data_IF_901833491967
#
_entry.id   IF_901833491967
#
_cell.length_a   1.000
_cell.length_b   1.000
_cell.length_c   1.000
_cell.angle_alpha   90.00
_cell.angle_beta   90.00
_cell.angle_gamma   90.00
#
_symmetry.space_group_name_H-M   'P 1'
#
loop_
_entity.id
_entity.type
_entity.pdbx_description
1 polymer ?
#
# COMPACT_ATOMS: atom_id res chain seq x y z
N UNK A 1 -4.72 35.60 8.19
CA UNK A 1 -3.99 34.70 7.25
C UNK A 1 -2.97 35.54 6.64
N UNK A 2 -1.32 35.32 6.85
CA UNK A 2 -0.08 35.78 6.21
C UNK A 2 -0.65 35.38 4.52
N UNK A 3 -0.61 36.41 4.12
CA UNK A 3 -0.53 37.25 2.17
C UNK A 3 0.61 38.08 1.84
N UNK A 4 1.22 37.32 1.04
CA UNK A 4 2.25 38.02 -0.16
C UNK A 4 1.25 39.16 -0.88
N UNK A 5 1.63 40.10 -1.19
CA UNK A 5 0.74 41.16 -2.20
C UNK A 5 1.53 40.98 -3.52
N UNK A 6 1.39 41.69 -4.34
CA UNK A 6 2.04 41.76 -5.71
C UNK A 6 3.45 42.09 -5.76
N UNK A 7 3.34 42.77 -4.34
CA UNK A 7 4.70 44.05 -4.03
C UNK A 7 5.68 42.99 -3.09
N UNK A 8 5.63 41.57 -2.76
CA UNK A 8 6.08 40.56 -1.90
C UNK A 8 6.21 41.02 -0.22
N UNK A 9 5.15 41.61 0.11
CA UNK A 9 5.06 42.14 1.39
C UNK A 9 3.95 41.28 2.00
N UNK A 10 4.60 40.75 3.21
CA UNK A 10 3.41 39.91 4.13
C UNK A 10 2.63 41.13 4.79
N UNK A 11 1.28 40.82 4.30
CA UNK A 11 -0.04 41.21 5.00
C UNK A 11 -1.06 40.54 5.84
N UNK A 12 -1.33 40.73 6.64
CA UNK A 12 -2.55 40.24 7.40
C UNK A 12 -3.77 40.29 6.89
N UNK A 13 -4.36 39.08 6.29
CA UNK A 13 -5.97 39.56 5.60
C UNK A 13 -6.92 38.92 6.73
N UNK A 14 -7.98 39.31 6.72
CA UNK A 14 -9.25 38.57 7.39
C UNK A 14 -9.76 37.30 6.47
N UNK A 15 -9.35 36.22 7.29
CA UNK A 15 -10.18 34.80 6.62
C UNK A 15 -11.85 34.93 6.40
N UNK A 16 -12.20 35.11 5.29
CA UNK A 16 -13.38 34.99 4.51
C UNK A 16 -14.00 33.44 4.61
N UNK A 17 -14.33 32.95 5.22
CA UNK A 17 -15.29 31.30 5.56
C UNK A 17 -16.38 31.17 4.71
N UNK A 18 -16.10 30.32 4.02
CA UNK A 18 -17.60 30.47 2.33
C UNK A 18 -18.13 31.47 1.11
N UNK A 19 -16.96 32.23 1.25
CA UNK A 19 -16.85 33.53 0.29
C UNK A 19 -15.21 32.92 -0.33
N UNK A 20 -15.46 33.19 -2.01
CA UNK A 20 -14.48 33.06 -3.02
C UNK A 20 -13.54 34.21 -2.35
N UNK A 21 -12.44 33.58 -2.93
CA UNK A 21 -10.92 34.67 -2.66
C UNK A 21 -11.13 35.52 -3.76
N UNK A 22 -10.78 36.96 -2.69
CA UNK A 22 -10.80 38.40 -3.56
C UNK A 22 -9.50 38.73 -4.08
N UNK A 23 -8.75 38.33 -3.88
CA UNK A 23 -6.84 38.19 -4.16
C UNK A 23 -6.50 36.90 -4.18
N UNK A 24 -5.52 36.99 -5.61
CA UNK A 24 -4.46 36.05 -5.84
C UNK A 24 -3.99 35.08 -4.43
N UNK A 25 -4.08 33.40 -4.80
CA UNK A 25 -3.86 33.09 -3.50
C UNK A 25 -2.40 32.05 -4.29
N UNK A 26 -1.94 32.33 -5.16
CA UNK A 26 -0.79 31.74 -5.66
C UNK A 26 0.48 31.25 -5.11
N UNK A 27 0.68 30.10 -4.66
CA UNK A 27 2.19 29.77 -4.13
C UNK A 27 3.40 29.75 -4.69
N UNK A 28 4.12 30.30 -4.06
CA UNK A 28 5.68 30.02 -4.60
C UNK A 28 6.08 28.72 -4.55
N UNK A 29 6.94 28.27 -5.92
CA UNK A 29 7.57 27.40 -5.59
C UNK A 29 9.01 26.78 -4.86
N UNK A 30 9.80 25.99 -4.69
CA UNK A 30 11.22 26.29 -4.49
C UNK A 30 12.02 26.30 -5.29
N UNK A 31 11.96 26.10 -6.66
CA UNK A 31 12.72 27.01 -7.08
C UNK A 31 12.36 28.78 -7.67
N UNK A 32 11.73 29.20 -6.98
CA UNK A 32 11.40 30.36 -7.11
C UNK A 32 10.11 30.67 -7.82
N UNK A 33 9.55 29.88 -8.82
CA UNK A 33 8.79 29.83 -10.01
C UNK A 33 7.31 30.34 -8.59
N UNK A 34 6.31 31.06 -9.64
CA UNK A 34 4.70 31.32 -9.10
C UNK A 34 3.82 29.90 -9.94
N UNK A 35 3.32 29.02 -8.81
CA UNK A 35 2.09 28.45 -9.52
C UNK A 35 0.74 29.15 -9.93
N UNK A 36 0.49 29.65 -10.95
CA UNK A 36 -0.82 30.19 -10.97
C UNK A 36 -2.29 29.39 -10.87
N UNK A 37 -3.49 29.80 -9.77
CA UNK A 37 -4.37 29.20 -9.79
C UNK A 37 -5.72 30.20 -10.60
N UNK A 38 -6.43 29.83 -10.46
CA UNK A 38 -7.54 30.66 -11.71
C UNK A 38 -8.16 32.16 -10.85
N UNK A 39 -7.66 33.30 -11.24
CA UNK A 39 -7.82 34.64 -10.76
C UNK A 39 -9.19 34.23 -10.28
N UNK A 40 -9.17 35.90 -9.10
CA UNK A 40 -10.26 35.88 -8.08
C UNK A 40 -11.66 36.09 -9.00
N UNK A 41 -11.57 36.96 -10.20
CA UNK A 41 -12.75 37.54 -11.06
C UNK A 41 -13.29 36.14 -11.81
N UNK A 42 -12.79 34.90 -11.95
CA UNK A 42 -13.03 34.28 -12.95
C UNK A 42 -13.67 33.05 -11.76
N UNK A 43 -13.00 32.86 -10.77
CA UNK A 43 -13.83 31.96 -9.95
C UNK A 43 -14.61 31.48 -9.80
N UNK A 44 -16.09 32.42 -9.93
CA UNK A 44 -17.18 32.26 -9.81
C UNK A 44 -18.09 31.40 -11.01
N UNK A 45 -17.56 32.10 -12.29
CA UNK A 45 -17.94 31.47 -13.61
C UNK A 45 -17.53 29.94 -13.47
N UNK A 46 -15.90 29.64 -13.31
CA UNK A 46 -15.38 28.13 -12.93
C UNK A 46 -15.94 27.43 -12.35
N UNK A 47 -16.04 27.86 -10.95
CA UNK A 47 -17.19 26.79 -10.50
C UNK A 47 -18.68 26.32 -10.74
N UNK A 48 -19.04 27.19 -11.40
CA UNK A 48 -20.34 26.98 -11.71
C UNK A 48 -19.93 25.88 -13.69
N UNK A 49 -18.69 25.76 -14.20
CA UNK A 49 -18.60 25.46 -15.05
C UNK A 49 -18.26 23.88 -14.59
N UNK A 50 -17.63 24.12 -13.68
CA UNK A 50 -16.92 22.78 -13.32
C UNK A 50 -18.27 21.83 -12.52
N UNK A 51 -19.30 22.65 -11.47
CA UNK A 51 -20.62 21.93 -11.51
C UNK A 51 -21.65 21.51 -12.89
N UNK A 52 -21.46 22.45 -13.67
CA UNK A 52 -22.32 21.61 -15.01
C UNK A 52 -21.52 20.49 -15.59
N UNK A 53 -20.28 20.65 -15.71
CA UNK A 53 -19.38 19.23 -16.17
C UNK A 53 -19.46 18.24 -15.57
N UNK A 54 -19.31 18.05 -14.13
CA UNK A 54 -19.82 17.29 -13.25
C UNK A 54 -21.52 16.75 -13.39
N UNK A 55 -22.01 17.29 -13.35
CA UNK A 55 -23.41 16.77 -13.54
C UNK A 55 -23.49 15.93 -14.54
N UNK A 56 -22.84 16.79 -16.05
CA UNK A 56 -22.92 15.68 -17.11
C UNK A 56 -22.15 14.29 -17.10
N UNK A 57 -20.72 14.22 -16.28
CA UNK A 57 -20.33 13.33 -16.07
C UNK A 57 -21.20 12.08 -15.44
N UNK A 58 -22.23 12.99 -14.21
CA UNK A 58 -23.03 12.05 -13.35
C UNK A 58 -24.13 11.25 -14.20
N UNK A 59 -24.46 12.10 -15.56
CA UNK A 59 -25.44 10.91 -16.39
C UNK A 59 -25.07 10.26 -17.53
N UNK A 60 -23.62 10.02 -17.67
CA UNK A 60 -22.73 9.20 -18.54
C UNK A 60 -22.01 7.90 -17.42
N UNK A 61 -22.42 7.78 -16.37
CA UNK A 61 -21.75 6.83 -15.58
C UNK A 61 -19.94 6.46 -15.77
N UNK A 62 -19.82 7.75 -16.09
CA UNK A 62 -18.06 7.54 -15.14
C UNK A 62 -17.40 6.71 -14.43
N UNK A 63 -16.27 5.79 -14.77
CA UNK A 63 -15.97 5.52 -12.74
C UNK A 63 -15.73 6.34 -12.27
N UNK A 64 -16.04 5.92 -10.60
CA UNK A 64 -16.04 6.90 -9.46
C UNK A 64 -14.56 7.39 -9.50
N UNK A 65 -13.57 6.20 -9.48
CA UNK A 65 -12.48 6.68 -8.95
C UNK A 65 -11.76 7.76 -9.98
N UNK A 66 -12.08 7.56 -11.46
CA UNK A 66 -12.06 8.77 -12.70
C UNK A 66 -12.27 10.18 -11.84
N UNK A 67 -13.88 10.02 -12.05
CA UNK A 67 -14.56 11.22 -11.41
C UNK A 67 -14.23 11.61 -10.48
N UNK A 68 -13.66 10.95 -9.08
CA UNK A 68 -13.17 11.73 -7.44
C UNK A 68 -12.28 12.23 -8.41
N UNK A 69 -11.22 11.64 -8.95
CA UNK A 69 -9.79 12.12 -8.99
C UNK A 69 -10.10 13.64 -10.22
N UNK A 70 -11.08 13.37 -11.28
CA UNK A 70 -11.31 14.73 -11.89
C UNK A 70 -11.61 15.98 -10.99
N UNK A 71 -12.83 15.65 -10.36
CA UNK A 71 -13.25 16.59 -9.59
C UNK A 71 -12.54 17.38 -8.65
N UNK A 72 -11.48 16.56 -8.06
CA UNK A 72 -10.88 16.91 -7.19
C UNK A 72 -9.98 17.76 -7.71
N UNK A 73 -8.98 17.49 -8.70
CA UNK A 73 -8.46 18.34 -9.42
C UNK A 73 -8.40 19.44 -9.94
N UNK A 74 -9.68 19.46 -10.91
CA UNK A 74 -10.39 20.73 -11.27
C UNK A 74 -10.59 21.41 -9.88
N UNK A 75 -11.24 20.96 -8.63
CA UNK A 75 -11.32 22.25 -7.78
C UNK A 75 -9.97 22.48 -7.40
N UNK A 76 -8.85 21.88 -7.21
CA UNK A 76 -7.84 22.26 -6.82
C UNK A 76 -7.13 23.43 -8.04
N UNK A 77 -7.52 23.17 -9.12
CA UNK A 77 -6.94 24.40 -9.91
C UNK A 77 -7.37 25.39 -10.08
N UNK A 78 -9.20 26.05 -9.87
CA UNK A 78 -9.70 26.77 -9.29
C UNK A 78 -9.08 27.42 -8.21
N UNK A 79 -9.02 26.64 -7.47
CA UNK A 79 -8.57 26.94 -5.95
C UNK A 79 -9.22 28.35 -5.10
N UNK A 80 -10.23 27.92 -5.20
CA UNK A 80 -11.35 29.31 -4.92
C UNK A 80 -11.76 29.75 -3.90
N UNK A 81 -11.30 29.63 -2.61
CA UNK A 81 -10.92 29.77 -1.21
C UNK A 81 -9.67 30.35 -0.85
N UNK A 82 -9.81 31.42 0.54
CA UNK A 82 -8.05 31.45 0.50
C UNK A 82 -7.88 31.02 1.54
N UNK A 83 -7.82 30.59 2.12
CA UNK A 83 -7.24 28.32 2.71
C UNK A 83 -8.35 27.14 2.84
N UNK A 84 -8.08 26.24 2.86
CA UNK A 84 -9.20 24.76 3.25
C UNK A 84 -9.24 24.02 1.59
N UNK A 85 -9.12 24.82 0.85
CA UNK A 85 -9.05 24.24 -0.70
C UNK A 85 -8.92 22.56 -0.89
N UNK A 86 -7.37 22.24 -0.26
CA UNK A 86 -6.97 20.91 -0.29
C UNK A 86 -8.14 19.73 0.33
N UNK A 87 -8.53 20.70 1.86
CA UNK A 87 -9.82 19.64 2.84
C UNK A 87 -10.43 20.10 1.82
N UNK A 88 -11.24 20.62 1.25
CA UNK A 88 -13.06 20.85 0.74
C UNK A 88 -12.21 19.64 -0.81
N UNK A 89 -11.33 19.99 -1.25
CA UNK A 89 -10.77 19.21 -2.78
C UNK A 89 -11.04 16.96 -2.26
N UNK A 90 -10.19 17.24 -0.93
CA UNK A 90 -10.89 15.42 -0.67
C UNK A 90 -11.89 15.23 -0.05
N UNK A 91 -12.45 16.25 0.64
CA UNK A 91 -14.11 16.14 0.80
C UNK A 91 -15.15 15.96 -0.65
N UNK A 92 -14.76 16.74 -1.57
CA UNK A 92 -15.20 16.32 -2.87
C UNK A 92 -15.46 14.50 -3.35
N UNK A 93 -14.06 14.54 -3.59
CA UNK A 93 -13.77 13.27 -3.91
C UNK A 93 -14.36 12.39 -2.88
N UNK A 94 -14.61 12.49 -1.57
CA UNK A 94 -14.91 11.25 -0.81
C UNK A 94 -16.38 11.39 -1.08
N UNK A 95 -17.12 12.58 -1.49
CA UNK A 95 -18.40 12.54 -1.43
C UNK A 95 -18.74 11.57 -3.10
N UNK A 96 -18.13 11.30 -4.13
CA UNK A 96 -17.87 10.90 -4.89
C UNK A 96 -18.11 9.29 -4.97
N UNK A 97 -16.94 8.90 -3.76
CA UNK A 97 -16.35 7.56 -3.66
C UNK A 97 -18.16 6.88 -2.48
N UNK A 98 -17.99 7.79 -1.58
CA UNK A 98 -19.20 7.45 -0.52
C UNK A 98 -20.76 7.25 -1.53
N UNK A 99 -21.14 8.19 -2.46
CA UNK A 99 -22.54 8.14 -3.57
C UNK A 99 -22.59 6.88 -4.52
N UNK A 100 -21.08 6.26 -4.70
CA UNK A 100 -20.31 5.01 -5.36
C UNK A 100 -20.88 3.64 -4.12
N UNK A 101 -20.85 3.77 -3.33
CA UNK A 101 -20.77 2.89 -2.22
C UNK A 101 -19.56 2.44 -1.34
N UNK A 102 -18.27 3.32 -1.61
CA UNK A 102 -17.39 3.33 -1.76
C UNK A 102 -16.82 4.12 -0.15
N UNK A 103 -15.65 3.78 0.37
CA UNK A 103 -14.75 3.93 1.31
C UNK A 103 -14.25 5.54 1.14
N UNK A 104 -14.61 6.44 1.90
CA UNK A 104 -14.14 8.04 2.27
C UNK A 104 -12.66 8.25 1.51
N UNK A 105 -12.24 8.98 0.94
CA UNK A 105 -10.19 8.88 0.65
C UNK A 105 -9.90 9.88 1.61
N UNK A 106 -8.99 8.90 2.17
CA UNK A 106 -8.00 8.88 3.17
C UNK A 106 -6.96 8.86 2.73
N UNK A 107 -6.16 10.06 2.66
CA UNK A 107 -4.88 10.58 2.40
C UNK A 107 -3.68 11.09 3.92
N UNK A 108 -3.41 10.06 4.33
CA UNK A 108 -2.36 10.30 5.39
C UNK A 108 -1.33 11.16 5.53
N UNK A 109 -0.51 11.49 6.45
CA UNK A 109 0.52 12.50 6.35
C UNK A 109 1.65 11.72 5.35
N UNK A 110 2.10 10.14 5.40
CA UNK A 110 2.94 9.69 4.93
C UNK A 110 2.75 9.45 3.40
N UNK A 111 1.73 9.89 3.04
CA UNK A 111 1.26 10.14 1.24
C UNK A 111 1.50 11.18 0.79
N UNK A 112 1.71 12.55 1.55
CA UNK A 112 2.13 13.73 0.92
C UNK A 112 3.22 13.41 0.11
N UNK A 113 4.29 13.43 -0.13
CA UNK A 113 4.98 13.70 -0.93
C UNK A 113 4.45 12.84 -2.74
N UNK A 114 4.40 11.59 -2.63
CA UNK A 114 3.28 11.04 -3.67
C UNK A 114 2.02 11.43 -4.02
N UNK A 115 1.06 12.15 -3.16
CA UNK A 115 0.16 12.51 -3.65
C UNK A 115 0.34 14.20 -4.77
N UNK A 116 1.43 15.13 -3.95
CA UNK A 116 2.13 16.27 -4.36
C UNK A 116 2.22 15.79 -5.81
N UNK A 117 3.36 14.72 -6.07
CA UNK A 117 4.13 14.27 -7.12
C UNK A 117 2.40 13.79 -7.99
N UNK A 118 1.78 13.57 -7.82
CA UNK A 118 0.37 12.78 -9.06
C UNK A 118 -0.18 14.21 -9.06
N UNK A 119 -0.36 14.97 -7.56
CA UNK A 119 -0.99 16.47 -8.43
C UNK A 119 -0.48 17.13 -9.75
N UNK A 120 0.95 16.79 -9.94
CA UNK A 120 1.73 17.87 -10.06
C UNK A 120 1.67 17.28 -11.92
N UNK A 121 2.18 15.84 -12.25
CA UNK A 121 1.67 15.11 -13.35
C UNK A 121 -0.31 15.64 -13.76
N UNK A 122 -0.78 15.36 -13.03
CA UNK A 122 -2.23 15.80 -13.32
C UNK A 122 -2.20 17.40 -13.87
N UNK A 123 -1.41 18.24 -13.07
CA UNK A 123 -1.43 19.67 -13.88
C UNK A 123 -0.60 19.61 -15.30
N UNK A 124 0.16 18.82 -15.28
CA UNK A 124 1.16 18.66 -16.91
C UNK A 124 -0.11 17.82 -17.92
N UNK A 125 -1.12 17.26 -17.28
CA UNK A 125 -2.14 16.67 -18.36
C UNK A 125 -2.46 15.34 -17.86
N UNK A 126 -2.14 14.66 -17.47
CA UNK A 126 -1.80 13.48 -17.10
C UNK A 126 -2.70 13.00 -15.81
N UNK A 127 -3.86 12.90 -15.74
CA UNK A 127 -4.80 12.58 -14.72
C UNK A 127 -4.52 11.01 -13.93
N UNK A 128 -4.15 9.88 -14.98
CA UNK A 128 -3.86 8.72 -14.67
C UNK A 128 -3.32 8.33 -13.49
N UNK A 129 -2.36 8.74 -13.08
CA UNK A 129 -1.38 8.81 -12.12
C UNK A 129 -2.27 9.37 -10.40
N UNK A 130 -3.07 10.04 -10.60
CA UNK A 130 -3.63 10.71 -9.37
C UNK A 130 -4.82 10.12 -9.31
N UNK A 131 -5.85 9.35 -10.45
CA UNK A 131 -6.47 7.89 -10.83
C UNK A 131 -6.01 7.08 -10.05
N UNK A 132 -4.80 6.35 -10.22
CA UNK A 132 -4.86 5.16 -9.77
C UNK A 132 -4.19 4.92 -7.88
N UNK A 133 -3.69 6.07 -7.74
CA UNK A 133 -3.61 6.38 -6.43
C UNK A 133 -4.88 6.26 -5.48
N UNK A 134 -5.81 6.94 -5.94
CA UNK A 134 -7.19 6.76 -5.31
C UNK A 134 -7.81 5.62 -5.10
N UNK A 135 -7.62 5.19 -6.17
CA UNK A 135 -7.94 3.19 -6.47
C UNK A 135 -7.26 2.89 -5.47
N UNK A 136 -6.04 2.69 -5.41
CA UNK A 136 -4.61 2.33 -4.25
C UNK A 136 -5.71 2.42 -2.76
N UNK A 137 -6.15 3.12 -2.79
CA UNK A 137 -6.80 4.15 -1.52
C UNK A 137 -7.69 3.25 -1.16
N UNK A 138 -8.55 3.19 -1.63
CA UNK A 138 -9.96 2.39 -2.31
C UNK A 138 -9.32 1.46 -1.76
N UNK A 139 -8.60 0.59 -2.41
CA UNK A 139 -8.00 -0.72 -2.40
C UNK A 139 -7.80 -1.35 -0.66
N UNK A 140 -6.84 -0.44 -0.29
CA UNK A 140 -6.67 -0.42 1.18
C UNK A 140 -7.38 -0.66 1.89
N UNK A 141 -8.67 0.65 2.26
CA UNK A 141 -9.72 0.82 2.71
C UNK A 141 -10.51 -0.45 3.19
N UNK A 142 -10.98 -1.21 1.57
CA UNK A 142 -11.23 -2.25 1.77
C UNK A 142 -10.83 -3.90 2.07
N UNK A 143 -9.38 -3.81 1.89
CA UNK A 143 -8.51 -5.00 2.77
C UNK A 143 -9.13 -4.69 4.04
N UNK A 144 -8.71 -3.88 4.68
CA UNK A 144 -9.17 -3.40 6.50
C UNK A 144 -10.08 -3.16 6.47
N UNK A 145 -11.56 -3.33 6.24
CA UNK A 145 -12.26 -3.43 6.78
C UNK A 145 -12.99 -4.79 6.26
N UNK A 146 -12.37 -5.69 5.14
CA UNK A 146 -12.27 -7.09 5.25
C UNK A 146 -11.98 -7.24 6.31
N UNK A 147 -10.70 -7.51 6.82
CA UNK A 147 -9.65 -7.27 8.04
C UNK A 147 -10.57 -7.19 9.22
N UNK A 148 -11.08 -6.52 9.72
CA UNK A 148 -12.07 -6.44 10.73
C UNK A 148 -13.22 -7.09 11.22
N UNK A 149 -13.76 -7.52 9.76
CA UNK A 149 -15.26 -7.98 9.62
C UNK A 149 -15.24 -9.26 10.05
N UNK A 150 -14.00 -9.87 9.63
CA UNK A 150 -13.82 -11.35 10.06
C UNK A 150 -13.96 -11.78 11.71
N UNK A 151 -13.57 -10.50 12.77
CA UNK A 151 -13.39 -10.80 13.92
C UNK A 151 -14.98 -10.53 14.53
N UNK A 152 -15.72 -9.77 13.85
CA UNK A 152 -17.08 -9.51 13.98
C UNK A 152 -18.10 -10.94 13.99
N UNK A 153 -18.15 -11.23 13.09
CA UNK A 153 -18.76 -12.50 12.50
C UNK A 153 -19.01 -13.87 13.27
N UNK A 154 -17.83 -13.86 14.14
CA UNK A 154 -17.62 -15.07 15.02
C UNK A 154 -18.43 -14.73 15.97
N UNK A 155 -19.36 -13.92 16.32
CA UNK A 155 -19.78 -13.49 17.76
C UNK A 155 -21.43 -12.74 17.31
N UNK A 156 -22.41 -14.17 16.97
CA UNK A 156 -23.39 -13.95 17.83
C UNK A 156 -24.20 -14.67 17.40
N UNK A 157 -24.96 -15.76 17.74
CA UNK A 157 -26.25 -16.25 17.46
C UNK A 157 -26.91 -16.87 18.47
N UNK A 158 -28.09 -16.59 18.77
CA UNK A 158 -29.09 -17.49 19.90
C UNK A 158 -29.68 -18.95 19.62
N UNK A 159 -29.58 -19.51 20.60
CA UNK A 159 -29.63 -21.38 20.46
C UNK A 159 -30.61 -21.86 18.81
N UNK A 160 -31.60 -21.49 18.24
CA UNK A 160 -32.77 -22.06 17.80
C UNK A 160 -32.21 -22.01 16.24
N UNK A 161 -30.97 -21.12 15.78
CA UNK A 161 -30.56 -20.48 14.74
C UNK A 161 -29.10 -21.39 14.41
N UNK A 162 -28.61 -22.14 15.76
CA UNK A 162 -27.71 -23.29 15.33
C UNK A 162 -27.75 -24.69 14.55
N UNK A 163 -29.18 -25.06 14.18
CA UNK A 163 -28.73 -25.68 12.78
C UNK A 163 -28.95 -25.60 11.37
N UNK A 164 -29.78 -24.56 11.46
CA UNK A 164 -29.56 -23.88 10.05
C UNK A 164 -28.22 -22.79 9.58
N UNK A 165 -27.71 -22.03 10.68
CA UNK A 165 -26.77 -21.85 10.77
C UNK A 165 -25.69 -22.72 11.01
N UNK A 166 -26.21 -24.15 11.47
CA UNK A 166 -24.63 -25.50 11.29
C UNK A 166 -24.82 -25.71 9.63
N UNK A 167 -25.94 -26.07 8.99
CA UNK A 167 -25.61 -26.05 8.03
C UNK A 167 -25.37 -25.24 6.62
N UNK A 168 -25.58 -23.78 6.86
CA UNK A 168 -24.96 -22.73 6.14
C UNK A 168 -23.34 -22.26 6.66
N UNK A 169 -22.87 -22.98 7.69
CA UNK A 169 -21.88 -22.84 7.85
C UNK A 169 -20.86 -23.95 7.73
N UNK A 170 -21.75 -25.03 7.40
CA UNK A 170 -20.98 -26.51 6.81
C UNK A 170 -20.75 -26.05 5.21
N UNK A 171 -22.28 -25.65 4.63
CA UNK A 171 -21.49 -25.53 3.08
C UNK A 171 -20.72 -23.98 3.14
N UNK A 172 -20.22 -23.25 3.78
CA UNK A 172 -19.82 -21.94 3.87
C UNK A 172 -18.24 -22.72 3.73
N UNK A 173 -17.93 -23.47 4.87
CA UNK A 173 -16.74 -24.32 5.13
C UNK A 173 -16.08 -25.18 3.64
N UNK A 174 -17.28 -25.98 2.99
CA UNK A 174 -16.75 -26.52 2.16
C UNK A 174 -16.80 -25.43 1.06
N UNK A 175 -17.00 -24.78 0.67
CA UNK A 175 -17.52 -23.30 -0.81
C UNK A 175 -15.74 -23.07 0.26
N UNK A 176 -15.59 -22.67 1.01
CA UNK A 176 -14.37 -21.80 2.03
C UNK A 176 -12.92 -22.82 1.62
N UNK A 177 -12.85 -23.96 1.99
CA UNK A 177 -11.90 -25.04 1.55
C UNK A 177 -11.74 -25.10 0.22
N UNK A 178 -12.29 -24.85 -0.83
CA UNK A 178 -11.78 -24.69 -2.29
C UNK A 178 -11.40 -23.53 -2.32
N UNK A 179 -11.79 -22.64 -1.94
CA UNK A 179 -11.37 -21.09 -2.47
C UNK A 179 -9.81 -21.13 -1.43
N UNK A 180 -9.39 -21.67 -0.68
CA UNK A 180 -8.28 -22.09 0.87
C UNK A 180 -7.66 -22.53 -0.10
N UNK A 181 -7.74 -24.07 -0.97
CA UNK A 181 -6.95 -24.92 -1.60
C UNK A 181 -6.25 -24.01 -2.97
N UNK A 182 -6.71 -23.65 -4.01
CA UNK A 182 -6.80 -22.68 -4.32
C UNK A 182 -5.85 -21.22 -4.21
N UNK A 183 -6.00 -20.44 -3.05
CA UNK A 183 -5.06 -19.54 -2.84
C UNK A 183 -3.65 -19.87 -2.24
N UNK A 184 -3.72 -21.37 -1.45
CA UNK A 184 -2.31 -21.48 -0.83
C UNK A 184 -1.90 -22.89 -2.51
N UNK A 185 -2.31 -22.97 -3.22
CA UNK A 185 -1.96 -23.56 -4.53
C UNK A 185 -1.03 -22.48 -5.49
N UNK A 186 -1.64 -21.40 -5.39
CA UNK A 186 -0.82 -19.80 -6.39
C UNK A 186 0.32 -19.70 -5.25
N UNK A 187 -0.01 -19.86 -3.56
CA UNK A 187 1.10 -19.23 -2.57
C UNK A 187 2.45 -19.77 -2.74
N UNK A 188 2.26 -21.90 -2.66
CA UNK A 188 3.00 -22.70 -3.34
C UNK A 188 3.66 -22.23 -4.06
N UNK A 189 3.42 -22.01 -5.25
CA UNK A 189 4.14 -21.90 -7.13
C UNK A 189 4.91 -20.28 -6.22
N UNK A 190 4.21 -19.49 -5.95
CA UNK A 190 5.07 -18.33 -5.87
C UNK A 190 6.37 -18.78 -4.32
N UNK A 191 6.21 -19.55 -4.14
CA UNK A 191 7.11 -20.02 -2.81
C UNK A 191 8.34 -20.42 -3.91
N UNK A 192 8.13 -21.74 -4.50
CA UNK A 192 9.27 -22.30 -5.54
C UNK A 192 9.67 -21.29 -6.85
N UNK A 193 8.70 -19.95 -7.23
CA UNK A 193 9.28 -18.88 -7.96
C UNK A 193 10.49 -18.60 -7.25
N UNK A 194 10.10 -17.61 -6.09
CA UNK A 194 10.91 -16.96 -5.49
C UNK A 194 12.56 -17.84 -4.82
N UNK A 195 12.13 -19.06 -4.87
CA UNK A 195 13.31 -20.35 -4.74
C UNK A 195 13.99 -20.26 -5.90
N UNK A 196 13.15 -20.50 -6.96
CA UNK A 196 13.98 -20.39 -8.33
C UNK A 196 14.46 -19.46 -8.66
N UNK A 197 13.91 -18.30 -8.14
CA UNK A 197 14.83 -17.25 -9.15
C UNK A 197 16.04 -16.20 -8.08
N UNK A 198 15.95 -17.28 -6.99
CA UNK A 198 17.03 -16.43 -6.11
C UNK A 198 18.43 -17.69 -5.80
N UNK A 199 17.99 -18.62 -6.38
CA UNK A 199 19.41 -19.43 -6.60
C UNK A 199 20.19 -19.09 -7.41
N UNK A 200 19.87 -18.85 -8.25
CA UNK A 200 21.39 -18.52 -9.38
C UNK A 200 22.16 -16.99 -8.74
N UNK A 201 21.28 -15.95 -8.30
CA UNK A 201 22.19 -15.43 -7.50
C UNK A 201 22.76 -15.46 -6.05
N UNK A 202 22.13 -16.85 -5.41
CA UNK A 202 23.48 -17.63 -4.07
C UNK A 202 24.29 -17.40 -4.70
N UNK A 203 24.27 -18.59 -5.77
CA UNK A 203 25.66 -19.09 -7.01
C UNK A 203 26.31 -17.76 -7.54
N UNK A 204 25.98 -16.91 -7.26
CA UNK A 204 26.79 -15.69 -8.18
C UNK A 204 27.46 -14.89 -6.60
N UNK A 205 26.66 -14.68 -5.61
CA UNK A 205 26.99 -13.90 -4.46
C UNK A 205 28.33 -15.04 -3.91
N UNK A 206 28.16 -16.19 -3.78
CA UNK A 206 28.97 -16.95 -3.10
C UNK A 206 30.02 -17.22 -4.08
N UNK A 207 30.31 -17.32 -5.47
CA UNK A 207 31.68 -17.53 -6.19
C UNK A 207 32.13 -16.30 -6.23
N UNK A 208 31.52 -14.98 -5.96
CA UNK A 208 32.28 -13.41 -6.08
C UNK A 208 33.05 -13.06 -4.55
N UNK A 209 32.55 -14.21 -3.25
CA UNK A 209 32.78 -13.75 -1.88
C UNK A 209 34.39 -14.85 -2.14
N UNK A 210 34.21 -16.02 -2.54
CA UNK A 210 35.14 -17.05 -2.21
C UNK A 210 36.18 -16.72 -3.32
N UNK A 211 35.90 -15.68 -4.36
CA UNK A 211 37.24 -15.50 -4.85
C UNK A 211 38.55 -13.77 -4.05
N UNK A 212 37.34 -13.22 -3.10
CA UNK A 212 38.01 -12.42 -1.88
C UNK A 212 38.21 -12.85 -0.77
N UNK A 213 37.36 -13.94 0.06
CA UNK A 213 37.75 -13.97 1.25
C UNK A 213 36.54 -15.54 1.41
N UNK A 214 36.94 -16.03 2.22
CA UNK A 214 36.57 -17.37 2.89
C UNK A 214 35.78 -17.51 3.73
N UNK A 215 35.03 -16.29 4.64
CA UNK A 215 35.00 -16.06 5.65
C UNK A 215 33.15 -15.72 4.86
N UNK A 216 32.60 -15.96 3.97
CA UNK A 216 31.02 -15.85 3.76
C UNK A 216 30.44 -17.07 3.33
N UNK A 217 29.37 -17.37 3.64
CA UNK A 217 28.73 -18.33 3.58
C UNK A 217 26.79 -17.78 2.76
N UNK A 218 26.21 -18.31 1.68
CA UNK A 218 25.50 -17.76 1.01
C UNK A 218 24.54 -18.79 0.97
N UNK A 219 23.40 -19.02 1.82
CA UNK A 219 22.21 -19.92 2.19
C UNK A 219 21.26 -19.19 1.70
N UNK A 220 20.16 -20.69 0.80
CA UNK A 220 19.23 -20.01 0.40
C UNK A 220 17.74 -21.30 1.19
N UNK A 221 17.26 -21.09 2.08
CA UNK A 221 16.34 -22.25 2.24
C UNK A 221 14.90 -21.53 2.12
N UNK A 222 13.47 -22.98 2.74
CA UNK A 222 12.69 -22.47 2.32
C UNK A 222 12.14 -23.10 3.34
N UNK A 223 10.52 -22.81 4.09
CA UNK A 223 9.86 -23.47 4.93
C UNK A 223 9.56 -24.26 4.92
N UNK A 224 10.39 -25.33 6.31
CA UNK A 224 9.66 -26.54 5.98
C UNK A 224 8.93 -26.74 7.35
N UNK A 225 8.26 -27.98 7.28
CA UNK A 225 7.16 -27.86 8.44
C UNK A 225 6.86 -27.79 10.59
N UNK A 226 8.51 -28.01 10.33
CA UNK A 226 9.15 -27.82 11.57
C UNK A 226 9.65 -26.60 12.47
N UNK A 227 9.85 -25.78 10.98
CA UNK A 227 10.37 -24.33 11.13
C UNK A 227 9.00 -23.20 10.92
N UNK A 228 7.73 -24.02 11.17
CA UNK A 228 6.46 -23.30 10.96
C UNK A 228 6.25 -22.27 11.60
N UNK A 229 7.27 -22.13 12.81
CA UNK A 229 7.06 -20.98 13.37
C UNK A 229 7.73 -19.99 13.25
N UNK A 230 8.65 -20.24 12.71
CA UNK A 230 10.13 -19.23 12.43
C UNK A 230 9.41 -17.86 11.98
N UNK A 231 10.00 -16.85 12.31
CA UNK A 231 9.42 -15.51 11.81
C UNK A 231 8.17 -14.77 12.09
N UNK A 232 7.34 -15.89 12.74
CA UNK A 232 5.74 -15.25 12.89
C UNK A 232 6.21 -13.73 13.52
N UNK A 233 6.96 -13.37 14.72
CA UNK A 233 6.80 -11.98 15.11
C UNK A 233 6.94 -11.08 14.04
N UNK A 234 8.09 -11.21 13.14
CA UNK A 234 8.73 -10.29 12.24
C UNK A 234 7.79 -10.63 11.70
N UNK A 235 6.77 -11.11 10.96
CA UNK A 235 5.87 -11.13 9.81
C UNK A 235 4.79 -10.45 10.24
N UNK A 236 3.88 -10.40 11.66
CA UNK A 236 3.29 -9.71 12.20
C UNK A 236 3.48 -8.05 12.23
N UNK A 237 5.08 -7.48 12.43
CA UNK A 237 5.83 -6.76 13.15
C UNK A 237 5.54 -5.91 11.56
N UNK A 238 6.08 -6.04 10.43
CA UNK A 238 6.06 -5.72 8.97
C UNK A 238 4.23 -5.58 8.73
N UNK A 239 3.65 -6.37 8.99
CA UNK A 239 2.21 -6.39 8.92
C UNK A 239 1.30 -5.37 9.14
N UNK A 240 2.21 -5.13 10.73
CA UNK A 240 1.97 -3.49 10.96
C UNK A 240 2.43 -2.14 10.10
N UNK A 241 3.55 -1.93 9.89
CA UNK A 241 4.36 -0.94 9.34
C UNK A 241 3.46 -1.05 7.86
N UNK A 242 2.57 -1.81 7.50
CA UNK A 242 1.49 -1.85 6.23
C UNK A 242 0.65 -1.63 6.58
N UNK A 243 0.14 -1.41 7.79
CA UNK A 243 -1.63 -1.37 8.05
C UNK A 243 -2.59 -2.31 7.80
N UNK A 244 -1.87 -3.59 7.98
CA UNK A 244 -2.67 -4.97 7.66
C UNK A 244 -2.64 -6.22 8.64
N UNK A 245 -3.27 -6.97 8.80
CA UNK A 245 -3.52 -8.02 9.70
C UNK A 245 -2.53 -9.64 9.35
N UNK A 246 -1.69 -9.84 9.93
CA UNK A 246 -1.31 -11.12 9.15
C UNK A 246 -1.51 -12.67 9.92
N UNK A 247 -2.55 -12.88 9.04
CA UNK A 247 -2.98 -14.44 10.23
C UNK A 247 -2.31 -15.60 9.18
N UNK A 248 -0.99 -15.46 10.74
CA UNK A 248 -0.25 -16.68 10.63
C UNK A 248 -0.14 -18.15 11.10
N UNK A 249 -1.78 -18.44 11.27
CA UNK A 249 -2.56 -19.76 11.86
C UNK A 249 -3.11 -20.17 10.74
N UNK A 250 -3.45 -19.50 9.68
CA UNK A 250 -4.49 -20.56 8.67
C UNK A 250 -3.09 -20.91 7.49
N UNK A 251 -2.45 -19.57 7.04
CA UNK A 251 -1.22 -19.98 6.39
C UNK A 251 0.44 -18.85 6.63
N UNK A 252 1.11 -19.82 7.06
CA UNK A 252 2.52 -18.89 7.14
C UNK A 252 3.54 -20.08 6.55
N UNK A 253 4.53 -19.24 5.64
CA UNK A 253 5.43 -19.98 4.89
C UNK A 253 6.37 -18.74 4.42
N UNK A 254 7.72 -18.97 3.68
CA UNK A 254 8.79 -17.81 4.12
C UNK A 254 10.00 -19.18 3.04
N UNK A 255 10.58 -18.03 1.91
CA UNK A 255 12.32 -18.35 1.82
C UNK A 255 13.39 -17.17 2.46
N UNK A 256 14.04 -17.62 2.22
CA UNK A 256 15.12 -17.12 3.66
C UNK A 256 16.37 -16.85 2.16
N UNK A 257 17.35 -16.20 2.27
CA UNK A 257 18.04 -15.95 1.76
C UNK A 257 19.13 -15.12 2.81
N UNK A 258 20.12 -16.29 3.25
CA UNK A 258 21.16 -16.02 4.25
C UNK A 258 22.61 -15.77 3.89
N UNK A 259 22.93 -14.48 4.32
CA UNK A 259 24.54 -14.11 4.54
C UNK A 259 24.99 -14.51 5.33
N UNK A 260 25.95 -15.08 5.45
CA UNK A 260 26.83 -14.89 7.04
C UNK A 260 28.39 -15.41 6.75
N UNK A 261 28.68 -14.16 7.62
CA UNK A 261 30.65 -13.93 8.33
C UNK A 261 30.07 -14.32 9.73
N UNK A 262 30.87 -13.07 10.27
CA UNK A 262 31.10 -12.40 11.51
C UNK A 262 29.26 -12.34 11.84
N UNK A 263 28.81 -11.35 10.76
CA UNK A 263 26.90 -11.26 11.36
C UNK A 263 26.82 -11.99 10.01
N UNK A 264 24.92 -12.34 10.66
CA UNK A 264 24.29 -13.09 9.93
C UNK A 264 23.03 -12.24 9.22
N UNK A 265 22.95 -12.35 8.09
CA UNK A 265 21.97 -11.19 7.46
C UNK A 265 20.67 -12.33 6.81
N UNK A 266 19.46 -12.02 7.13
CA UNK A 266 18.58 -12.72 6.72
C UNK A 266 17.57 -11.85 5.87
N UNK A 267 17.50 -11.97 4.81
CA UNK A 267 16.42 -11.23 3.54
C UNK A 267 15.13 -12.55 3.44
N UNK A 268 14.30 -11.83 4.20
CA UNK A 268 13.01 -12.93 4.30
C UNK A 268 11.81 -12.43 3.17
N UNK A 269 11.29 -13.67 2.62
CA UNK A 269 9.98 -13.41 1.65
C UNK A 269 8.92 -14.19 2.31
N UNK A 270 8.23 -13.69 3.16
CA UNK A 270 6.92 -14.28 3.96
C UNK A 270 5.56 -14.59 3.21
N UNK A 271 5.07 -15.60 2.95
CA UNK A 271 4.41 -16.14 2.18
C UNK A 271 2.70 -16.36 3.00
N UNK A 272 1.70 -15.35 3.31
CA UNK A 272 0.79 -15.33 4.60
C UNK A 272 -0.60 -15.10 4.85
N UNK A 273 -1.40 -15.51 4.90
CA UNK A 273 -3.12 -14.91 4.83
C UNK A 273 -3.55 -13.55 5.21
N UNK A 274 -4.29 -13.03 4.65
CA UNK A 274 -4.19 -11.37 5.00
C UNK A 274 -5.46 -11.54 5.76
N UNK A 275 -5.62 -10.35 6.39
CA UNK A 275 -6.53 -10.43 7.57
C UNK A 275 -6.48 -11.16 8.91
N UNK A 276 -7.01 -11.00 9.76
CA UNK A 276 -7.80 -12.37 11.24
C UNK A 276 -8.08 -13.39 10.61
N UNK A 277 -9.03 -13.23 9.81
CA UNK A 277 -10.04 -14.80 9.28
C UNK A 277 -9.41 -14.90 7.82
N UNK A 278 -8.72 -15.81 7.36
CA UNK A 278 -8.98 -16.25 6.38
C UNK A 278 -10.06 -15.99 5.13
N UNK A 279 -9.82 -14.60 4.16
CA UNK A 279 -10.85 -14.54 3.63
C UNK A 279 -10.84 -14.92 1.95
N UNK A 280 -9.12 -15.50 2.05
CA UNK A 280 -9.34 -15.87 0.63
C UNK A 280 -7.99 -15.08 0.28
N UNK A 281 -7.73 -14.01 0.60
CA UNK A 281 -6.80 -13.33 0.20
C UNK A 281 -5.48 -13.55 1.05
N UNK A 282 -4.45 -13.74 0.19
CA UNK A 282 -2.70 -13.75 0.27
C UNK A 282 -1.84 -12.43 0.88
N UNK A 283 -0.75 -12.26 1.16
CA UNK A 283 -0.01 -11.84 1.54
C UNK A 283 1.24 -11.99 1.39
N UNK A 284 2.39 -11.75 0.49
CA UNK A 284 3.67 -11.69 0.54
C UNK A 284 4.25 -10.25 1.30
N UNK A 285 5.12 -10.53 2.52
CA UNK A 285 5.71 -9.30 2.81
C UNK A 285 7.39 -10.00 2.97
N UNK A 286 7.95 -8.84 2.66
CA UNK A 286 9.74 -8.54 2.64
C UNK A 286 10.62 -8.14 3.32
N UNK A 287 11.14 -8.43 3.98
CA UNK A 287 12.17 -8.18 5.75
C UNK A 287 14.08 -8.12 5.43
N UNK A 288 14.20 -7.59 5.84
CA UNK A 288 15.79 -7.78 6.25
C UNK A 288 15.96 -7.76 7.87
N UNK A 289 16.52 -8.49 8.54
CA UNK A 289 16.74 -8.78 9.56
C UNK A 289 18.02 -9.01 9.80
N UNK A 290 19.23 -8.49 10.87
CA UNK A 290 20.76 -8.78 10.85
C UNK A 290 20.36 -9.76 12.48
N UNK A 291 21.57 -11.02 12.83
CA UNK A 291 21.69 -11.13 13.65
C UNK A 291 23.27 -11.39 13.63
N UNK A 292 23.60 -10.94 15.39
CA UNK A 292 24.65 -10.80 16.19
C UNK A 292 25.28 -12.06 17.10
N UNK A 293 26.31 -12.37 17.95
CA UNK A 293 26.47 -12.91 18.79
C UNK A 293 27.04 -12.05 20.18
N UNK A 294 26.57 -11.44 20.89
CA UNK A 294 26.61 -11.01 21.77
C UNK A 294 28.30 -11.71 22.75
N UNK A 295 28.97 -11.09 23.91
CA UNK A 295 29.89 -11.40 24.43
C UNK A 295 29.50 -12.56 25.23
N UNK A 296 28.47 -12.35 25.47
CA UNK A 296 27.51 -14.15 26.45
C UNK A 296 27.27 -15.02 25.44
N UNK A 297 27.28 -14.61 23.96
CA UNK A 297 26.52 -15.61 22.97
C UNK A 297 25.28 -15.91 22.80
N UNK A 298 24.72 -15.04 23.32
CA UNK A 298 23.03 -14.45 22.55
C UNK A 298 22.63 -14.23 21.17
N UNK A 299 22.19 -14.85 21.32
CA UNK A 299 21.44 -14.10 19.77
C UNK A 299 20.53 -12.67 20.18
N UNK A 300 21.55 -11.38 19.38
CA UNK A 300 20.98 -10.54 19.11
C UNK A 300 20.02 -10.08 17.77
N UNK A 301 18.87 -9.72 17.69
CA UNK A 301 18.24 -9.90 16.63
C UNK A 301 17.96 -8.38 16.44
N UNK A 302 18.67 -7.53 14.88
CA UNK A 302 17.99 -6.35 14.68
C UNK A 302 17.45 -6.51 13.61
N UNK A 303 16.12 -5.71 13.90
CA UNK A 303 15.15 -5.51 12.50
C UNK A 303 13.58 -6.42 13.54
N UNK A 304 12.63 -6.54 12.56
CA UNK A 304 13.16 -6.60 10.90
C UNK A 304 13.02 -4.89 10.15
N UNK A 305 13.35 -4.91 9.06
CA UNK A 305 13.37 -3.63 8.43
C UNK A 305 12.60 -4.29 7.26
N UNK A 306 11.34 -3.88 6.92
CA UNK A 306 10.74 -3.84 5.64
C UNK A 306 11.79 -3.03 4.20
N UNK A 307 11.44 -3.80 3.62
CA UNK A 307 12.26 -4.20 2.16
C UNK A 307 11.49 -3.92 0.95
N UNK A 308 10.10 -3.73 0.80
CA UNK A 308 9.20 -2.98 -0.04
C UNK A 308 7.80 -2.32 0.27
N UNK A 309 8.25 -1.36 -0.71
CA UNK A 309 6.87 -0.63 -0.94
C UNK A 309 5.42 -0.89 -0.15
N UNK A 310 5.01 -2.01 -0.94
CA UNK A 310 3.84 -2.27 -0.35
C UNK A 310 4.00 -3.96 -0.55
N UNK A 311 3.03 -4.73 0.37
CA UNK A 311 3.28 -6.23 0.44
C UNK A 311 2.28 -6.53 -0.96
N UNK A 312 3.15 -7.77 -1.71
CA UNK A 312 2.45 -8.12 -2.84
C UNK A 312 1.63 -8.92 -2.16
N UNK A 313 0.18 -8.73 -3.14
CA UNK A 313 -1.27 -9.26 -2.82
C UNK A 313 -2.37 -10.00 -3.48
N UNK A 314 -2.78 -11.31 -3.27
CA UNK A 314 -3.93 -11.86 -4.35
C UNK A 314 -4.94 -12.65 -4.02
N UNK A 315 -5.84 -12.45 -4.57
CA UNK A 315 -6.76 -13.13 -3.50
C UNK A 315 -7.16 -14.79 -5.20
N UNK A 316 -7.81 -15.40 -3.97
CA UNK A 316 -7.88 -16.95 -4.75
C UNK A 316 -8.42 -17.26 -5.85
N UNK A 317 -8.86 -15.73 -6.65
CA UNK A 317 -9.72 -16.25 -7.87
C UNK A 317 -8.94 -15.32 -8.61
N UNK A 318 -7.77 -15.13 -8.70
CA UNK A 318 -6.76 -14.01 -9.71
C UNK A 318 -6.32 -15.52 -10.38
N UNK A 319 -6.11 -15.09 -12.00
CA UNK A 319 -5.78 -16.28 -12.64
C UNK A 319 -4.03 -16.15 -12.14
N UNK A 320 -3.84 -17.29 -12.39
CA UNK A 320 -2.06 -18.04 -11.54
C UNK A 320 -1.26 -17.38 -12.18
N UNK A 321 -1.17 -17.56 -13.65
CA UNK A 321 -0.28 -16.83 -14.33
C UNK A 321 0.04 -15.43 -14.32
N UNK A 322 -0.83 -14.38 -14.49
CA UNK A 322 -1.40 -13.08 -14.40
C UNK A 322 -0.60 -12.43 -12.35
N UNK A 323 -1.01 -13.23 -11.76
CA UNK A 323 -0.33 -13.22 -10.30
C UNK A 323 1.50 -13.55 -10.18
N UNK A 324 2.06 -14.67 -10.58
CA UNK A 324 2.84 -14.91 -11.25
C UNK A 324 3.86 -13.82 -11.48
N UNK A 325 3.37 -13.30 -13.25
CA UNK A 325 3.97 -12.30 -13.60
C UNK A 325 4.17 -10.95 -12.61
N UNK A 326 3.23 -10.62 -11.70
CA UNK A 326 3.17 -9.25 -11.23
C UNK A 326 4.15 -9.80 -9.77
N UNK A 327 4.15 -10.61 -9.14
CA UNK A 327 4.89 -11.25 -8.43
C UNK A 327 6.78 -11.30 -8.68
N UNK A 328 7.00 -11.65 -9.66
CA UNK A 328 8.17 -11.32 -10.18
C UNK A 328 8.62 -10.07 -10.57
N UNK A 329 7.93 -8.90 -10.65
CA UNK A 329 8.50 -7.73 -10.83
C UNK A 329 8.46 -7.13 -9.25
N UNK A 330 7.56 -7.11 -8.20
CA UNK A 330 7.79 -7.24 -7.04
C UNK A 330 8.88 -7.85 -6.47
N UNK A 331 9.11 -9.26 -6.60
CA UNK A 331 10.39 -10.14 -6.41
C UNK A 331 11.70 -9.17 -6.30
N UNK A 332 11.87 -9.01 -7.73
CA UNK A 332 13.01 -8.28 -8.17
C UNK A 332 13.52 -6.80 -7.35
N UNK A 333 12.42 -6.16 -7.09
CA UNK A 333 12.23 -4.84 -6.60
C UNK A 333 12.87 -4.84 -4.78
N UNK A 334 12.12 -5.81 -4.44
CA UNK A 334 12.49 -6.35 -2.66
C UNK A 334 13.72 -6.82 -2.95
N UNK A 335 14.36 -8.02 -3.75
CA UNK A 335 15.45 -8.41 -3.48
C UNK A 335 16.68 -7.20 -3.33
N UNK A 336 16.49 -6.64 -4.52
CA UNK A 336 17.12 -5.43 -5.00
C UNK A 336 17.42 -4.36 -3.95
N UNK A 337 16.40 -3.72 -2.97
CA UNK A 337 16.40 -3.22 -1.61
C UNK A 337 16.97 -3.70 -0.70
N UNK A 338 16.59 -5.09 -0.54
CA UNK A 338 17.36 -5.99 0.46
C UNK A 338 18.76 -5.91 0.14
N UNK A 339 19.39 -6.49 -1.08
CA UNK A 339 20.78 -6.38 -1.34
C UNK A 339 21.22 -4.98 -1.09
N UNK A 340 21.20 -3.70 -1.19
CA UNK A 340 21.35 -2.60 -1.16
C UNK A 340 21.07 -2.05 0.23
N UNK A 341 20.65 -2.81 1.05
CA UNK A 341 20.49 -2.63 2.53
C UNK A 341 21.34 -3.04 3.35
N UNK A 342 21.65 -4.68 2.48
CA UNK A 342 22.90 -5.52 3.17
C UNK A 342 24.30 -4.90 2.62
N UNK A 343 24.39 -4.31 1.67
CA UNK A 343 25.62 -3.67 0.84
C UNK A 343 26.24 -2.25 1.93
N UNK A 344 25.27 -1.86 2.36
CA UNK A 344 25.38 -0.19 3.23
C UNK A 344 26.06 -0.85 4.87
N UNK A 345 25.97 -2.31 4.95
CA UNK A 345 26.14 -2.91 6.06
C UNK A 345 27.97 -3.42 6.35
N UNK A 346 28.57 -3.87 5.08
CA UNK A 346 29.41 -3.70 4.76
C UNK A 346 30.41 -2.71 4.94
#
# INVERSE_FOLDING_TARGET
MDVVNSQGSRAQTRLLKGEWKQLPNNPRREDGSMHYYCPPEHVSQEMDNLISMHATHMESEFPPEIESAWLHHRFTQIHPFQDGNGRVARALASIIFMRAGLFPLVITRNDREAYIEKLELADAGNLAPLAEFFVKKQKTELIRALSITGDLLEKTTPINDILESAKVKLQKRLRDEVKYDHAFKISQSLEDMAFRKLEPLKKELQSYFDSLTNGYNCLLEKNEEYQSHWFKSQIISIAKVHDYFADTRSYAKWVRFKIKEDRQVDIVFSFHALGTTFLGIMAVSAFIEYRDRDGLNQTIIEGPYNISDEPFQFAYNEDENLVEQRFSKWLDSAVLVGLEKWRRQL
#
